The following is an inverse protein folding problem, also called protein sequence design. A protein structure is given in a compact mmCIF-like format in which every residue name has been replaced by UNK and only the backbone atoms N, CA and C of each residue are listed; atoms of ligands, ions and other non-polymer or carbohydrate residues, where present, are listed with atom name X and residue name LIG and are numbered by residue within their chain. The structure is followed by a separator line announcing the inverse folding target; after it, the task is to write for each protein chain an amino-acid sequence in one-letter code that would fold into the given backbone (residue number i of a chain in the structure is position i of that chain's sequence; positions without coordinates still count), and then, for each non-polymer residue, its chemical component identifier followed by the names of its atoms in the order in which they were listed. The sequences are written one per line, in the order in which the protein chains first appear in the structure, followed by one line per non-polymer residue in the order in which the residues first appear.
data_IF_405494304660
#
_entry.id   IF_405494304660
#
_cell.length_a   1.000
_cell.length_b   1.000
_cell.length_c   1.000
_cell.angle_alpha   90.00
_cell.angle_beta   90.00
_cell.angle_gamma   90.00
#
_symmetry.space_group_name_H-M   'P 1'
#
loop_
_entity.id
_entity.type
_entity.pdbx_description
1 polymer ?
#
# COMPACT_ATOMS: atom_id res chain seq x y z
N UNK A 1 -7.42 -16.48 -35.29
CA UNK A 1 -7.23 -15.36 -34.39
C UNK A 1 -7.60 -13.99 -34.47
N UNK A 2 -8.22 -13.81 -35.52
CA UNK A 2 -8.74 -12.52 -35.77
C UNK A 2 -10.13 -12.47 -34.45
N UNK A 3 -10.43 -13.17 -34.88
CA UNK A 3 -11.94 -13.05 -34.01
C UNK A 3 -11.57 -12.52 -32.59
N UNK A 4 -10.67 -12.84 -31.79
CA UNK A 4 -10.65 -12.71 -30.10
C UNK A 4 -10.52 -11.55 -30.37
N UNK A 5 -9.81 -10.60 -31.28
CA UNK A 5 -9.42 -8.99 -31.06
C UNK A 5 -11.15 -8.04 -31.19
N UNK A 6 -11.40 -9.00 -32.06
CA UNK A 6 -13.44 -8.07 -32.23
C UNK A 6 -14.45 -7.88 -31.16
N UNK A 7 -14.07 -8.81 -29.83
CA UNK A 7 -14.85 -9.11 -28.70
C UNK A 7 -14.61 -7.90 -27.64
N UNK A 8 -13.87 -7.13 -27.47
CA UNK A 8 -13.50 -5.97 -27.06
C UNK A 8 -13.54 -4.47 -27.70
N UNK A 9 -14.28 -4.66 -28.46
CA UNK A 9 -15.17 -3.61 -29.55
C UNK A 9 -15.73 -2.95 -28.49
N UNK A 10 -16.68 -3.26 -27.26
CA UNK A 10 -17.47 -2.39 -26.93
C UNK A 10 -17.79 -2.66 -25.60
N UNK A 11 -16.80 -3.20 -24.73
CA UNK A 11 -16.92 -3.03 -23.42
C UNK A 11 -17.97 -1.92 -22.94
N UNK A 12 -19.02 -2.06 -22.40
CA UNK A 12 -19.87 -0.61 -22.02
C UNK A 12 -19.36 -0.75 -20.79
N UNK A 13 -19.10 0.49 -20.77
CA UNK A 13 -18.53 1.34 -19.05
C UNK A 13 -20.09 1.04 -18.29
N UNK A 14 -18.96 0.81 -16.78
CA UNK A 14 -20.27 0.34 -15.90
C UNK A 14 -21.24 1.75 -15.40
N UNK A 15 -22.47 1.65 -15.55
CA UNK A 15 -23.52 2.86 -15.38
C UNK A 15 -23.28 3.68 -14.16
N UNK A 16 -23.00 2.41 -13.06
CA UNK A 16 -23.02 3.31 -11.98
C UNK A 16 -21.70 3.63 -11.51
N UNK A 17 -20.44 3.01 -12.19
CA UNK A 17 -19.04 3.86 -11.94
C UNK A 17 -18.59 5.21 -12.73
N UNK A 18 -18.32 6.24 -12.06
CA UNK A 18 -17.91 7.59 -13.06
C UNK A 18 -16.70 7.11 -13.17
N UNK A 19 -16.76 8.14 -14.46
CA UNK A 19 -15.35 7.79 -15.00
C UNK A 19 -14.59 9.39 -15.43
N UNK A 20 -13.65 9.30 -14.91
CA UNK A 20 -12.45 10.20 -14.37
C UNK A 20 -11.47 10.64 -15.64
N UNK A 21 -11.27 9.65 -16.31
CA UNK A 21 -10.55 10.08 -17.83
C UNK A 21 -11.46 9.98 -18.83
N UNK A 22 -12.80 10.84 -19.08
CA UNK A 22 -13.49 10.21 -20.48
C UNK A 22 -12.83 10.44 -21.62
N UNK A 23 -12.38 11.47 -22.09
CA UNK A 23 -11.43 11.54 -23.18
C UNK A 23 -10.09 10.03 -23.10
N UNK A 24 -9.24 9.68 -22.22
CA UNK A 24 -8.42 8.87 -22.94
C UNK A 24 -9.50 7.40 -23.48
N UNK A 25 -8.45 6.68 -23.82
CA UNK A 25 -8.53 5.35 -24.19
C UNK A 25 -8.16 4.48 -22.84
N UNK A 26 -8.17 3.10 -22.63
CA UNK A 26 -7.79 2.08 -21.57
C UNK A 26 -6.23 2.27 -21.90
N UNK A 27 -5.38 2.32 -22.84
CA UNK A 27 -4.30 2.27 -23.22
C UNK A 27 -3.48 3.37 -22.93
N UNK A 28 -4.13 4.83 -23.03
CA UNK A 28 -3.41 6.17 -22.40
C UNK A 28 -3.76 6.27 -21.04
N UNK A 29 -4.64 5.52 -20.61
CA UNK A 29 -5.00 5.46 -19.07
C UNK A 29 -3.64 4.87 -18.17
N UNK A 30 -3.31 3.85 -18.94
CA UNK A 30 -2.51 2.47 -18.54
C UNK A 30 -0.77 3.33 -19.33
N UNK A 31 -0.70 3.58 -20.07
CA UNK A 31 0.96 4.29 -20.93
C UNK A 31 0.75 5.62 -20.32
N UNK A 32 0.83 5.97 -19.17
CA UNK A 32 1.62 7.30 -19.00
C UNK A 32 2.81 7.51 -18.23
N UNK A 33 3.63 6.43 -17.73
CA UNK A 33 4.58 6.13 -16.55
C UNK A 33 5.62 6.69 -18.05
N UNK A 34 6.08 7.68 -18.27
CA UNK A 34 7.16 8.02 -19.12
C UNK A 34 8.54 7.61 -18.42
N UNK A 35 9.53 7.49 -19.22
CA UNK A 35 11.12 7.45 -18.26
C UNK A 35 11.80 8.33 -17.38
N UNK A 36 11.41 9.60 -18.02
CA UNK A 36 11.61 10.77 -16.83
C UNK A 36 10.86 10.14 -15.44
N UNK A 37 9.15 10.20 -15.36
CA UNK A 37 8.69 10.13 -14.59
C UNK A 37 9.05 8.78 -13.62
N UNK A 38 9.88 7.92 -14.14
CA UNK A 38 9.97 6.75 -13.75
C UNK A 38 11.05 6.69 -12.78
N UNK A 39 12.48 7.07 -13.67
CA UNK A 39 13.18 7.55 -12.97
C UNK A 39 13.33 8.57 -11.53
N UNK A 40 12.56 9.79 -11.83
CA UNK A 40 11.90 10.56 -10.51
C UNK A 40 11.54 9.78 -9.56
N UNK A 41 10.42 9.06 -9.34
CA UNK A 41 9.71 8.08 -9.13
C UNK A 41 10.56 7.66 -7.92
N UNK A 42 11.28 6.93 -8.80
CA UNK A 42 12.26 5.25 -8.09
C UNK A 42 13.15 5.85 -7.08
N UNK A 43 13.68 7.37 -7.06
CA UNK A 43 14.12 8.20 -6.22
C UNK A 43 13.86 9.13 -5.25
N UNK A 44 12.82 8.30 -4.57
CA UNK A 44 11.91 9.14 -4.11
C UNK A 44 12.26 8.92 -2.61
N UNK A 45 12.83 9.94 -1.61
CA UNK A 45 12.66 9.56 -0.41
C UNK A 45 11.51 9.08 0.19
N UNK A 46 11.53 8.16 1.20
CA UNK A 46 10.30 7.57 1.95
C UNK A 46 9.92 7.72 3.12
N UNK A 47 8.48 7.95 3.61
CA UNK A 47 8.08 8.45 4.98
C UNK A 47 7.25 8.19 5.45
N UNK A 48 7.29 7.41 6.84
CA UNK A 48 6.13 6.75 7.55
C UNK A 48 5.61 8.02 8.20
N UNK A 49 4.10 7.97 8.33
CA UNK A 49 3.26 8.99 9.65
C UNK A 49 2.97 8.64 10.74
N UNK A 50 3.15 7.85 11.65
CA UNK A 50 3.04 7.13 13.10
C UNK A 50 1.97 8.02 13.72
N UNK A 51 1.11 7.36 14.40
CA UNK A 51 0.46 8.63 15.62
C UNK A 51 0.97 9.06 16.39
N UNK A 52 0.50 10.66 16.63
CA UNK A 52 0.87 12.16 17.19
C UNK A 52 0.49 11.55 18.71
N UNK A 53 0.53 10.54 19.26
CA UNK A 53 1.17 10.44 20.66
C UNK A 53 1.84 9.30 21.49
N UNK A 54 2.18 9.55 22.57
CA UNK A 54 3.22 8.39 23.34
C UNK A 54 2.53 7.85 24.40
N UNK A 55 3.15 6.35 24.44
CA UNK A 55 2.53 5.36 25.00
C UNK A 55 1.76 5.25 26.59
N UNK A 56 2.58 6.29 27.31
CA UNK A 56 1.56 6.93 28.38
C UNK A 56 0.73 8.02 28.12
N UNK A 57 0.15 8.64 27.23
CA UNK A 57 -0.58 9.50 26.63
C UNK A 57 -1.91 8.99 27.15
N UNK A 58 -2.89 9.94 27.62
CA UNK A 58 -4.49 9.55 27.78
C UNK A 58 -4.83 9.31 26.98
N UNK A 59 -6.13 8.35 26.68
CA UNK A 59 -7.15 7.82 25.71
C UNK A 59 -7.63 9.17 24.65
N UNK A 60 -7.95 10.43 25.36
CA UNK A 60 -8.30 11.52 24.42
C UNK A 60 -6.97 12.16 23.62
N UNK A 61 -5.88 12.02 24.03
CA UNK A 61 -4.67 12.63 23.19
C UNK A 61 -4.33 11.32 22.22
N UNK A 62 -4.40 10.14 22.97
CA UNK A 62 -4.23 9.27 21.84
C UNK A 62 -5.60 9.19 20.12
N UNK A 63 -6.62 9.09 20.81
CA UNK A 63 -7.65 9.25 19.94
C UNK A 63 -7.13 10.67 18.87
N UNK A 64 -7.00 12.06 19.61
CA UNK A 64 -6.56 12.81 18.67
C UNK A 64 -5.41 12.65 17.94
N UNK A 65 -4.62 12.15 18.53
CA UNK A 65 -3.02 12.02 17.61
C UNK A 65 -3.47 10.96 16.57
N UNK A 66 -3.95 9.94 16.70
CA UNK A 66 -4.58 9.01 15.74
C UNK A 66 -5.45 9.43 14.47
N UNK A 67 -6.03 10.24 15.29
CA UNK A 67 -7.29 10.96 13.49
C UNK A 67 -5.88 12.04 12.88
N UNK A 68 -5.26 12.93 14.01
CA UNK A 68 -4.80 14.17 13.22
C UNK A 68 -2.89 12.84 12.22
N UNK A 69 -2.73 11.83 13.03
CA UNK A 69 -2.01 11.49 12.21
C UNK A 69 -2.05 10.81 10.81
N UNK A 70 -3.63 9.84 10.71
CA UNK A 70 -4.08 10.13 9.25
C UNK A 70 -4.54 11.19 8.37
N UNK A 71 -5.01 11.96 8.73
CA UNK A 71 -5.46 13.75 8.01
C UNK A 71 -3.97 13.71 7.65
N UNK A 72 -2.99 13.98 8.07
CA UNK A 72 -1.47 14.17 7.69
C UNK A 72 -0.62 12.92 6.51
N UNK A 73 -1.15 12.03 6.79
CA UNK A 73 -0.94 11.05 5.80
C UNK A 73 -1.61 11.17 4.82
N UNK A 74 -2.97 11.52 3.89
CA UNK A 74 -3.72 12.08 3.55
C UNK A 74 -3.27 13.21 2.81
N UNK A 75 -2.68 14.60 3.12
CA UNK A 75 -2.32 15.78 2.86
C UNK A 75 -1.18 15.71 2.29
N UNK A 76 -0.31 15.12 3.32
CA UNK A 76 1.41 14.64 3.04
C UNK A 76 1.37 13.87 1.84
N UNK A 77 0.09 12.62 1.20
CA UNK A 77 1.03 12.09 -0.05
C UNK A 77 0.70 12.92 -1.35
N UNK A 78 0.51 14.27 -1.07
CA UNK A 78 0.27 15.42 -2.19
C UNK A 78 1.25 16.13 -2.75
N UNK A 79 2.54 15.68 -1.29
CA UNK A 79 4.17 16.21 -1.63
C UNK A 79 4.48 15.00 -2.94
N UNK A 80 5.46 15.70 -4.03
CA UNK A 80 5.24 15.40 -5.26
C UNK A 80 6.65 14.68 -5.12
N UNK A 81 7.47 15.14 -4.53
CA UNK A 81 8.84 14.74 -3.85
C UNK A 81 9.50 13.88 -2.66
N UNK A 82 8.31 13.76 -2.01
CA UNK A 82 8.03 12.82 -1.11
C UNK A 82 6.92 11.39 -1.20
N UNK A 83 7.94 9.36 -0.55
CA UNK A 83 6.82 9.40 -0.89
C UNK A 83 6.55 8.56 0.40
N UNK A 84 4.82 8.74 0.29
CA UNK A 84 4.37 8.89 2.05
C UNK A 84 3.65 7.28 1.98
N UNK A 85 3.55 6.84 3.47
CA UNK A 85 3.27 5.33 2.69
C UNK A 85 1.93 5.61 3.37
N UNK A 86 1.05 4.68 2.88
CA UNK A 86 -0.36 4.90 3.65
C UNK A 86 -0.91 4.39 5.54
N UNK A 87 -1.99 4.48 5.35
CA UNK A 87 -1.98 4.11 7.05
C UNK A 87 -2.21 2.69 7.41
N UNK A 88 -2.09 1.54 6.20
CA UNK A 88 -2.14 -0.18 6.65
C UNK A 88 -0.57 -0.47 6.35
N UNK A 89 0.57 0.50 6.22
CA UNK A 89 1.74 0.12 6.20
C UNK A 89 2.49 0.84 7.21
N UNK A 90 1.64 2.02 7.80
CA UNK A 90 2.60 2.04 8.66
C UNK A 90 2.33 1.64 10.23
N UNK A 91 3.32 1.80 10.66
CA UNK A 91 2.76 0.99 12.29
C UNK A 91 2.30 1.71 13.32
N UNK A 92 1.11 1.32 13.91
CA UNK A 92 0.31 1.87 15.13
C UNK A 92 1.15 2.11 16.50
N UNK A 93 2.46 2.15 16.51
CA UNK A 93 3.35 2.61 18.00
C UNK A 93 3.39 3.96 17.75
N UNK A 94 3.30 4.21 19.44
CA UNK A 94 3.03 5.99 19.51
C UNK A 94 4.96 6.83 19.04
N UNK A 95 5.18 7.53 19.50
CA UNK A 95 6.22 8.21 19.82
C UNK A 95 7.34 8.07 20.16
N UNK A 96 7.37 7.25 21.33
CA UNK A 96 8.23 6.64 22.01
C UNK A 96 8.96 5.34 21.39
N UNK A 97 8.49 4.67 20.12
CA UNK A 97 9.09 3.68 19.15
C UNK A 97 9.91 4.34 18.19
N UNK A 98 10.04 5.20 18.07
CA UNK A 98 10.77 6.04 17.22
C UNK A 98 12.31 5.33 16.54
N UNK A 99 13.00 5.66 18.01
CA UNK A 99 14.32 5.05 17.57
C UNK A 99 14.83 4.12 17.00
N UNK A 100 13.96 2.77 17.64
CA UNK A 100 13.81 1.07 17.35
C UNK A 100 13.29 0.94 16.07
N UNK A 101 12.61 1.62 15.70
CA UNK A 101 11.37 1.14 14.13
C UNK A 101 12.66 1.99 13.80
N UNK A 102 13.73 3.36 13.55
CA UNK A 102 14.45 3.65 12.75
C UNK A 102 15.62 3.03 12.73
N UNK A 103 16.20 1.62 13.22
CA UNK A 103 16.90 1.06 12.82
C UNK A 103 16.81 0.02 11.85
N UNK A 104 15.37 -0.41 12.43
CA UNK A 104 15.00 -1.72 11.66
C UNK A 104 14.12 -1.05 10.02
N UNK A 105 13.87 0.25 10.05
CA UNK A 105 13.27 1.14 8.89
C UNK A 105 14.57 1.85 8.23
N UNK A 106 15.62 1.77 8.68
CA UNK A 106 16.57 2.71 8.24
C UNK A 106 16.42 3.85 7.02
N UNK A 107 15.92 2.95 6.04
CA UNK A 107 15.62 3.34 4.27
C UNK A 107 15.25 4.65 4.73
N UNK A 108 13.90 4.50 5.52
CA UNK A 108 12.30 5.69 5.84
C UNK A 108 12.94 6.88 6.42
N UNK A 109 12.35 7.55 6.39
CA UNK A 109 11.71 9.12 6.90
C UNK A 109 10.47 8.62 8.28
N UNK A 110 10.74 8.15 9.16
CA UNK A 110 10.07 8.11 10.79
C UNK A 110 9.63 9.58 11.33
N UNK A 111 7.99 10.18 11.12
CA UNK A 111 7.88 10.92 11.69
C UNK A 111 6.69 10.76 12.70
N UNK A 112 6.84 11.27 13.60
CA UNK A 112 6.20 10.92 15.10
C UNK A 112 5.99 12.16 16.35
N UNK A 113 5.18 12.34 16.93
CA UNK A 113 5.14 13.17 18.02
C UNK A 113 3.84 13.17 18.98
N UNK A 114 4.01 14.01 19.90
CA UNK A 114 2.73 13.91 20.47
C UNK A 114 1.27 15.85 20.47
N UNK A 115 0.47 15.30 19.71
CA UNK A 115 -0.32 15.97 19.57
C UNK A 115 -1.42 16.37 20.80
N UNK A 116 -1.70 17.48 21.23
CA UNK A 116 -3.05 17.90 22.26
C UNK A 116 -3.46 19.27 21.84
N UNK A 117 -4.87 18.68 22.93
CA UNK A 117 -5.61 20.38 22.70
C UNK A 117 -6.08 20.46 23.97
N UNK A 118 -5.79 22.06 24.25
CA UNK A 118 -6.90 22.83 25.16
C UNK A 118 -7.48 23.57 25.39
N UNK A 119 -7.55 24.49 26.32
CA UNK A 119 -8.18 26.12 26.50
C UNK A 119 -6.64 26.93 26.02
N UNK A 120 -5.74 26.69 25.54
CA UNK A 120 -4.33 27.56 24.98
C UNK A 120 -4.81 27.24 23.66
N UNK A 121 -5.58 26.54 22.63
CA UNK A 121 -5.52 25.90 21.31
C UNK A 121 -4.91 24.66 21.41
N UNK A 122 -4.33 24.53 20.43
CA UNK A 122 -3.82 23.47 19.69
C UNK A 122 -2.41 23.15 19.83
N UNK A 123 -1.38 21.90 19.50
CA UNK A 123 -0.16 21.98 19.44
C UNK A 123 0.24 20.34 19.06
N UNK A 124 1.29 20.70 18.45
CA UNK A 124 2.38 19.45 17.63
C UNK A 124 3.26 19.35 18.19
N UNK A 125 4.01 18.67 19.09
CA UNK A 125 5.56 18.67 18.90
C UNK A 125 5.90 17.21 18.28
N UNK A 126 6.60 17.56 17.04
CA UNK A 126 7.13 16.27 16.70
C UNK A 126 8.38 15.67 16.24
N UNK A 127 9.03 14.86 15.88
CA UNK A 127 10.27 14.55 15.64
C UNK A 127 10.12 13.52 14.40
N UNK A 128 11.16 13.77 13.75
CA UNK A 128 11.47 13.28 12.80
C UNK A 128 12.85 12.03 12.73
N UNK A 129 13.00 10.60 12.36
CA UNK A 129 14.06 10.32 13.02
C UNK A 129 14.31 9.20 11.54
N UNK A 130 15.56 9.09 11.08
CA UNK A 130 16.38 8.45 9.77
C UNK A 130 17.89 7.61 9.99
N UNK A 131 17.85 6.83 9.55
CA UNK A 131 18.71 5.93 10.00
C UNK A 131 19.67 5.41 11.32
N UNK A 132 18.33 5.12 11.89
CA UNK A 132 18.80 5.04 13.70
C UNK A 132 18.72 6.63 14.24
N UNK A 133 18.76 7.60 13.59
CA UNK A 133 18.91 8.99 14.45
C UNK A 133 17.69 9.74 14.48
N UNK A 134 17.89 10.95 15.23
CA UNK A 134 16.48 12.16 15.02
C UNK A 134 17.60 12.74 14.62
N UNK A 135 16.92 13.53 13.51
CA UNK A 135 17.53 14.17 12.32
C UNK A 135 16.58 16.03 12.93
N UNK A 136 15.73 15.82 13.15
CA UNK A 136 15.10 17.10 13.35
C UNK A 136 13.48 16.83 14.38
N UNK A 137 13.68 17.74 15.51
CA UNK A 137 12.75 18.17 16.58
C UNK A 137 11.82 19.50 16.48
N UNK A 138 11.04 19.59 15.97
CA UNK A 138 9.89 21.00 16.00
C UNK A 138 8.91 20.83 16.67
N UNK A 139 7.84 21.92 16.40
CA UNK A 139 6.60 21.67 17.25
C UNK A 139 5.55 23.15 16.39
N UNK A 140 4.37 22.96 16.56
CA UNK A 140 3.33 23.58 15.69
C UNK A 140 2.39 24.12 16.99
N UNK A 141 2.09 25.31 17.35
CA UNK A 141 1.21 25.77 18.29
C UNK A 141 0.26 26.69 18.02
N UNK A 142 -0.83 26.65 17.69
CA UNK A 142 -1.52 27.69 16.98
C UNK A 142 -3.18 27.15 17.86
N UNK A 143 -4.07 28.72 17.97
CA UNK A 143 -5.63 28.76 18.69
C UNK A 143 -6.15 28.79 17.61
N UNK A 144 -6.17 28.46 16.64
CA UNK A 144 -6.81 28.91 15.28
C UNK A 144 -6.79 26.97 14.72
N UNK A 145 -8.37 26.30 14.36
CA UNK A 145 -7.83 24.81 14.35
C UNK A 145 -7.63 24.64 12.68
N UNK A 146 -7.60 25.16 12.13
CA UNK A 146 -7.52 24.99 10.40
C UNK A 146 -6.33 25.23 10.22
N UNK A 147 -5.66 26.62 10.59
CA UNK A 147 -4.05 27.20 10.56
C UNK A 147 -3.59 25.74 11.51
N UNK A 148 -3.83 25.87 12.24
CA UNK A 148 -2.90 24.13 13.21
C UNK A 148 -2.98 23.04 11.77
N UNK A 149 -3.90 22.57 11.84
CA UNK A 149 -3.75 21.49 10.45
C UNK A 149 -2.53 21.85 9.55
N UNK A 150 -2.94 23.23 8.65
CA UNK A 150 -2.38 23.60 7.48
C UNK A 150 -0.87 23.73 8.30
N UNK A 151 -0.61 24.49 9.03
CA UNK A 151 0.90 24.74 9.61
C UNK A 151 1.17 23.15 10.09
N UNK A 152 0.53 22.53 10.83
CA UNK A 152 1.34 21.06 11.05
C UNK A 152 1.43 20.19 9.66
N UNK A 153 0.90 20.46 8.73
CA UNK A 153 1.28 19.63 7.19
C UNK A 153 2.62 20.60 6.68
N UNK A 154 2.49 21.50 6.84
CA UNK A 154 3.56 22.29 6.03
C UNK A 154 4.95 22.59 6.59
N UNK A 155 4.71 22.03 8.30
CA UNK A 155 6.13 21.82 9.37
C UNK A 155 7.01 20.78 8.78
N UNK A 156 5.68 19.28 8.99
CA UNK A 156 6.01 18.24 8.70
C UNK A 156 6.70 17.94 7.03
N UNK A 157 6.18 18.77 6.23
CA UNK A 157 6.89 18.46 4.60
C UNK A 157 7.75 19.07 4.44
N UNK A 158 8.31 20.07 5.24
CA UNK A 158 9.18 20.99 5.86
C UNK A 158 10.61 20.26 5.86
N UNK A 159 10.39 19.63 6.82
CA UNK A 159 11.49 18.47 7.93
C UNK A 159 11.34 17.38 6.90
N UNK A 160 10.49 17.02 5.98
CA UNK A 160 11.09 16.00 5.11
C UNK A 160 11.66 16.33 3.50
N UNK A 161 12.04 17.30 3.91
CA UNK A 161 12.73 18.07 2.81
C UNK A 161 12.11 18.85 1.72
N UNK A 162 10.53 18.40 1.54
CA UNK A 162 9.88 18.82 0.45
C UNK A 162 9.83 19.95 -0.51
N UNK A 163 9.68 20.17 -1.49
CA UNK A 163 9.76 22.11 -2.30
C UNK A 163 8.06 21.89 -2.11
N UNK A 164 7.07 22.40 -1.18
CA UNK A 164 6.14 22.68 -0.95
C UNK A 164 5.19 23.82 -2.53
N UNK A 165 4.49 23.12 -3.02
CA UNK A 165 4.29 24.35 -4.50
C UNK A 165 3.45 24.74 -3.68
N UNK A 166 2.71 25.89 -4.02
CA UNK A 166 1.40 26.72 -3.78
C UNK A 166 0.47 25.96 -4.46
N UNK A 167 0.38 25.02 -5.50
CA UNK A 167 -0.89 24.13 -6.10
C UNK A 167 -1.58 23.26 -4.43
N UNK A 168 -0.43 22.41 -4.17
CA UNK A 168 -0.08 21.29 -3.07
C UNK A 168 -1.26 22.06 -1.92
N UNK A 169 -1.12 22.98 -1.78
CA UNK A 169 -1.40 23.83 0.12
C UNK A 169 -2.70 24.27 -0.59
N UNK A 170 -3.15 24.83 -2.04
CA UNK A 170 -4.57 24.74 -1.71
C UNK A 170 -5.82 23.49 -1.83
N UNK A 171 -5.08 22.55 -1.86
CA UNK A 171 -5.23 20.64 -1.67
C UNK A 171 -5.39 20.39 -0.81
N UNK A 172 -4.67 21.17 0.13
CA UNK A 172 -4.97 20.59 1.55
C UNK A 172 -6.20 21.54 2.40
N UNK A 173 -6.49 22.67 1.63
CA UNK A 173 -7.69 22.84 1.81
C UNK A 173 -9.18 21.81 1.57
N UNK A 174 -9.45 21.02 0.97
CA UNK A 174 -10.06 20.50 0.31
C UNK A 174 -10.38 19.12 1.73
N UNK A 175 -11.13 18.46 1.87
CA UNK A 175 -11.36 17.21 3.00
C UNK A 175 -11.31 17.33 4.23
N UNK A 176 -10.46 18.64 4.92
CA UNK A 176 -10.55 19.10 6.23
C UNK A 176 -11.82 18.69 6.73
N UNK A 177 -11.68 18.04 8.09
CA UNK A 177 -12.58 18.22 9.46
C UNK A 177 -12.95 19.83 10.03
N UNK A 178 -13.85 19.60 9.60
CA UNK A 178 -14.54 21.36 10.61
C UNK A 178 -14.26 21.56 11.83
N UNK A 179 -13.99 20.55 12.48
CA UNK A 179 -14.13 20.81 14.04
C UNK A 179 -13.04 19.63 14.86
N UNK A 180 -12.17 19.83 16.10
CA UNK A 180 -11.32 18.84 16.62
C UNK A 180 -11.48 17.67 17.36
N UNK A 181 -12.90 17.57 17.21
CA UNK A 181 -13.83 16.64 17.52
C UNK A 181 -14.08 15.22 16.83
N UNK A 182 -13.92 16.12 15.28
CA UNK A 182 -14.50 14.95 14.19
C UNK A 182 -12.77 14.77 13.94
N UNK A 183 -11.45 15.16 14.46
CA UNK A 183 -9.87 14.06 14.53
C UNK A 183 -10.60 13.23 16.13
N UNK A 184 -10.53 13.25 16.69
CA UNK A 184 -11.11 12.32 17.68
C UNK A 184 -11.58 11.60 18.00
N UNK A 185 -12.91 11.89 16.85
CA UNK A 185 -14.03 10.75 17.01
C UNK A 185 -13.98 9.70 15.96
N UNK A 186 -13.01 9.72 14.83
CA UNK A 186 -11.79 9.27 13.93
C UNK A 186 -11.20 8.30 14.91
N UNK A 187 -10.06 9.27 15.36
CA UNK A 187 -9.42 8.38 16.48
C UNK A 187 -9.78 7.16 16.85
N UNK A 188 -11.03 7.42 17.95
CA UNK A 188 -11.30 6.64 18.70
C UNK A 188 -11.70 5.53 17.76
N UNK A 189 -12.71 5.84 16.44
CA UNK A 189 -12.95 4.47 15.35
C UNK A 189 -11.60 3.50 15.39
N UNK A 190 -11.14 4.49 15.63
CA UNK A 190 -9.98 3.42 14.63
C UNK A 190 -8.98 2.38 16.03
N UNK A 191 -8.96 3.30 17.26
CA UNK A 191 -8.52 2.72 18.44
C UNK A 191 -9.26 1.15 19.17
N UNK A 192 -10.66 1.86 19.28
CA UNK A 192 -11.39 1.34 19.92
C UNK A 192 -12.23 -0.10 19.14
N UNK A 193 -12.69 -0.14 17.59
CA UNK A 193 -12.96 -0.81 17.24
C UNK A 193 -12.02 -1.73 15.91
N UNK A 194 -11.33 -2.77 16.32
CA UNK A 194 -10.21 -3.50 15.56
C UNK A 194 -10.79 -3.76 14.58
N UNK A 195 -9.78 -3.70 13.35
CA UNK A 195 -9.71 -4.65 11.71
C UNK A 195 -11.17 -3.76 11.17
N UNK A 196 -11.33 -4.35 9.91
CA UNK A 196 -12.31 -4.09 9.40
C UNK A 196 -13.46 -5.21 9.55
N UNK A 197 -14.68 -4.13 10.17
CA UNK A 197 -16.04 -4.52 10.26
C UNK A 197 -17.00 -4.20 9.93
N UNK A 198 -18.02 -4.58 9.94
CA UNK A 198 -19.56 -3.78 9.97
C UNK A 198 -19.84 -2.89 10.76
N UNK A 199 -19.21 -2.58 12.17
CA UNK A 199 -19.31 -1.44 13.26
C UNK A 199 -18.50 -0.43 13.13
N UNK A 200 -17.30 -0.38 12.59
CA UNK A 200 -16.19 0.06 12.21
C UNK A 200 -17.12 1.27 10.93
N UNK A 201 -17.25 0.63 9.85
CA UNK A 201 -17.64 0.83 8.73
C UNK A 201 -18.52 1.71 9.31
N UNK A 202 -19.93 1.26 9.80
CA UNK A 202 -21.24 2.35 10.61
C UNK A 202 -20.59 3.48 11.58
N UNK A 203 -19.39 3.04 12.22
CA UNK A 203 -18.82 4.32 12.96
C UNK A 203 -18.44 5.44 11.98
N UNK A 204 -17.43 4.75 11.04
CA UNK A 204 -17.00 5.59 9.66
C UNK A 204 -18.37 6.55 8.88
N UNK A 205 -18.93 6.12 8.20
CA UNK A 205 -20.31 6.25 8.17
C UNK A 205 -21.11 7.03 8.46
N UNK A 206 -21.56 7.32 9.51
CA UNK A 206 -21.67 8.08 10.73
C UNK A 206 -21.07 9.03 10.82
N UNK A 207 -19.94 9.48 11.11
CA UNK A 207 -18.88 10.27 11.01
C UNK A 207 -18.75 11.41 9.80
N UNK A 208 -18.97 10.50 8.70
CA UNK A 208 -18.59 11.11 7.68
C UNK A 208 -20.18 11.64 7.11
N UNK A 209 -21.41 11.26 8.20
CA UNK A 209 -22.91 12.40 7.57
C UNK A 209 -23.02 13.58 8.78
N UNK A 210 -22.12 13.56 9.57
CA UNK A 210 -21.55 14.57 11.03
C UNK A 210 -21.02 16.09 10.57
N UNK A 211 -19.92 15.22 9.60
CA UNK A 211 -18.43 16.19 9.20
C UNK A 211 -18.51 15.84 7.97
N UNK A 212 -19.56 15.95 6.65
CA UNK A 212 -19.20 16.06 5.54
C UNK A 212 -17.66 16.18 4.79
N UNK A 213 -17.01 17.10 5.29
CA UNK A 213 -15.95 17.56 4.50
C UNK A 213 -14.74 16.73 4.84
N UNK A 214 -15.07 16.07 6.10
CA UNK A 214 -14.06 15.27 6.79
C UNK A 214 -14.13 13.62 6.20
N UNK A 215 -13.28 13.35 4.73
CA UNK A 215 -13.56 12.05 4.13
C UNK A 215 -12.92 11.11 4.87
N UNK A 216 -11.52 11.36 5.31
CA UNK A 216 -10.82 10.16 6.22
C UNK A 216 -11.56 9.24 6.50
N UNK A 217 -12.29 9.33 7.72
CA UNK A 217 -12.83 8.08 7.54
C UNK A 217 -13.31 7.30 6.66
N UNK A 218 -13.51 7.64 5.60
CA UNK A 218 -14.24 6.69 4.69
C UNK A 218 -12.99 4.82 4.41
N UNK A 219 -11.56 5.57 4.84
CA UNK A 219 -10.86 4.83 4.49
C UNK A 219 -11.04 3.17 5.36
N UNK A 220 -12.11 3.54 6.74
CA UNK A 220 -12.35 2.92 7.79
C UNK A 220 -13.65 2.00 7.30
N UNK A 221 -14.25 2.06 6.18
CA UNK A 221 -15.22 1.32 5.25
C UNK A 221 -14.86 0.33 4.47
N UNK A 222 -15.46 -1.07 4.96
CA UNK A 222 -15.22 -2.03 4.75
C UNK A 222 -15.97 -2.16 2.97
N UNK A 223 -14.88 -2.11 1.87
CA UNK A 223 -15.07 -2.44 0.52
C UNK A 223 -15.99 -3.23 0.17
N UNK A 224 -16.17 -4.08 0.86
CA UNK A 224 -17.04 -5.68 0.81
C UNK A 224 -18.78 -5.43 1.32
N UNK A 225 -18.97 -4.43 1.42
CA UNK A 225 -20.21 -4.13 2.12
C UNK A 225 -21.28 -3.89 1.01
N UNK A 226 -22.69 -3.86 0.23
CA UNK A 226 -23.15 -3.36 -0.28
C UNK A 226 -23.53 -1.86 -0.76
N UNK A 227 -23.41 -1.26 0.41
CA UNK A 227 -23.35 0.18 0.57
C UNK A 227 -22.15 1.33 0.97
N UNK A 228 -20.88 0.15 0.61
CA UNK A 228 -19.59 0.93 0.42
C UNK A 228 -19.45 1.39 -1.08
N UNK A 229 -19.98 1.35 -1.76
CA UNK A 229 -19.54 1.53 -3.52
C UNK A 229 -20.03 3.25 -3.34
N UNK A 230 -21.26 3.50 -3.27
CA UNK A 230 -21.91 4.97 -3.02
C UNK A 230 -21.15 5.99 -1.85
N UNK A 231 -20.79 5.70 -0.50
CA UNK A 231 -19.57 6.31 0.16
C UNK A 231 -18.44 6.48 -0.49
N UNK A 232 -17.84 5.41 -1.33
CA UNK A 232 -16.64 5.97 -1.57
C UNK A 232 -16.91 6.90 -2.78
N UNK A 233 -17.78 7.01 -3.69
CA UNK A 233 -17.88 7.69 -4.58
C UNK A 233 -18.16 9.44 -4.08
N UNK A 234 -19.45 9.37 -3.06
CA UNK A 234 -19.70 10.81 -2.45
C UNK A 234 -18.85 11.13 -1.86
N UNK A 235 -17.64 10.45 -1.16
CA UNK A 235 -16.02 11.06 -0.64
C UNK A 235 -15.34 11.38 -1.51
N UNK A 236 -15.32 10.99 -2.83
CA UNK A 236 -14.48 11.28 -3.81
C UNK A 236 -14.65 12.55 -4.62
N UNK A 237 -15.88 12.52 -4.63
CA UNK A 237 -16.70 14.07 -5.15
C UNK A 237 -16.43 15.37 -4.06
N UNK A 238 -15.88 15.32 -2.63
CA UNK A 238 -16.03 16.16 -1.71
C UNK A 238 -14.23 15.91 -2.00
N UNK A 239 -13.99 15.26 -2.08
CA UNK A 239 -12.20 15.25 -1.52
C UNK A 239 -11.87 14.22 -3.03
N UNK A 240 -11.67 15.07 -4.11
CA UNK A 240 -11.12 14.63 -5.08
C UNK A 240 -9.36 14.44 -5.17
N UNK A 241 -8.92 15.15 -4.15
CA UNK A 241 -7.20 15.12 -3.80
C UNK A 241 -6.63 13.65 -3.26
N UNK A 242 -7.62 13.05 -2.53
CA UNK A 242 -7.35 12.03 -1.73
C UNK A 242 -7.02 10.83 -2.36
N UNK A 243 -5.63 10.63 -2.42
CA UNK A 243 -4.79 9.62 -3.11
C UNK A 243 -4.84 8.48 -2.65
N UNK A 244 -5.38 8.06 -1.02
CA UNK A 244 -5.33 6.85 -0.61
C UNK A 244 -6.85 6.68 -0.87
N UNK A 245 -7.91 7.79 -0.73
CA UNK A 245 -9.33 7.37 -1.11
C UNK A 245 -9.64 6.94 -2.76
N UNK A 246 -8.75 7.38 -3.81
CA UNK A 246 -8.59 6.87 -4.75
C UNK A 246 -8.29 5.19 -4.95
N UNK A 247 -7.20 4.85 -4.22
CA UNK A 247 -6.53 3.61 -4.24
C UNK A 247 -7.86 2.77 -3.82
N UNK A 248 -8.32 3.04 -2.84
CA UNK A 248 -9.69 2.47 -2.01
C UNK A 248 -10.63 2.39 -2.58
N UNK A 249 -11.10 3.00 -3.74
CA UNK A 249 -12.22 2.98 -4.48
C UNK A 249 -11.40 1.90 -5.58
N UNK A 250 -10.48 1.67 -5.97
CA UNK A 250 -10.04 0.70 -6.90
C UNK A 250 -9.95 -0.26 -6.31
N UNK A 251 -9.54 -0.87 -5.03
CA UNK A 251 -9.83 -1.71 -4.37
C UNK A 251 -11.54 -2.42 -4.30
N UNK A 252 -12.25 -1.76 -3.87
CA UNK A 252 -13.62 -1.29 -4.16
C UNK A 252 -14.41 -1.96 -5.76
N UNK A 253 -13.64 -1.30 -6.59
CA UNK A 253 -13.88 -1.92 -8.00
C UNK A 253 -13.69 -2.67 -8.76
N UNK A 254 -12.58 -2.83 -8.18
CA UNK A 254 -11.75 -4.01 -8.69
C UNK A 254 -12.15 -5.78 -8.51
N UNK A 255 -12.12 -6.68 -9.19
CA UNK A 255 -12.88 -7.70 -8.84
C UNK A 255 -12.50 -9.04 -9.36
N UNK A 256 -10.38 -8.37 -9.71
CA UNK A 256 -9.83 -9.46 -10.05
C UNK A 256 -9.99 -10.62 -11.07
N UNK A 257 -11.01 -9.49 -12.14
CA UNK A 257 -11.24 -10.40 -13.68
C UNK A 257 -10.68 -9.99 -14.90
N UNK A 258 -9.18 -9.91 -14.97
CA UNK A 258 -8.30 -9.41 -15.46
C UNK A 258 -8.20 -7.96 -16.35
N UNK A 259 -7.97 -7.41 -17.17
CA UNK A 259 -8.56 -5.91 -17.76
C UNK A 259 -9.67 -5.02 -17.00
N UNK A 260 -9.84 -4.30 -16.26
CA UNK A 260 -10.98 -3.37 -15.64
C UNK A 260 -10.32 -2.03 -15.84
N UNK A 261 -10.68 -1.75 -16.84
CA UNK A 261 -10.37 -0.17 -16.95
C UNK A 261 -10.81 0.92 -15.70
N UNK A 262 -12.13 0.22 -15.87
CA UNK A 262 -13.20 0.97 -14.86
C UNK A 262 -12.40 1.37 -13.32
N UNK A 263 -11.44 0.11 -13.16
CA UNK A 263 -10.59 0.47 -11.73
C UNK A 263 -9.39 0.68 -11.70
N UNK A 264 -8.95 0.49 -13.36
CA UNK A 264 -7.70 1.17 -13.37
C UNK A 264 -7.39 2.90 -13.18
N UNK A 265 -8.31 3.44 -13.47
CA UNK A 265 -8.42 5.10 -13.72
C UNK A 265 -8.26 4.94 -12.22
N UNK A 266 -8.43 4.66 -11.10
CA UNK A 266 -8.55 5.31 -9.69
C UNK A 266 -7.34 4.79 -9.22
N UNK A 267 -6.41 3.89 -9.72
CA UNK A 267 -5.04 3.50 -9.21
C UNK A 267 -3.87 4.54 -10.61
N UNK A 268 -4.43 5.14 -11.12
CA UNK A 268 -3.98 6.04 -12.30
C UNK A 268 -4.47 7.61 -11.93
N UNK A 269 -5.51 7.72 -10.74
CA UNK A 269 -5.75 8.90 -10.11
C UNK A 269 -4.97 8.98 -9.08
N UNK A 270 -4.70 7.79 -8.23
CA UNK A 270 -3.67 7.86 -6.88
C UNK A 270 -2.66 8.18 -7.39
N UNK A 271 -2.16 7.94 -8.36
CA UNK A 271 -0.76 7.85 -8.83
C UNK A 271 -0.24 9.67 -8.95
N UNK A 272 -1.22 9.82 -9.89
CA UNK A 272 -0.95 11.83 -10.39
C UNK A 272 -1.24 12.52 -8.99
N UNK A 273 -2.06 12.03 -8.22
CA UNK A 273 -2.00 12.54 -6.70
C UNK A 273 -1.17 12.39 -5.86
N UNK A 274 -0.43 11.24 -5.79
CA UNK A 274 0.71 10.88 -4.73
C UNK A 274 1.80 10.16 -5.73
N UNK A 275 2.45 10.86 -6.70
CA UNK A 275 3.76 10.10 -7.58
C UNK A 275 4.14 8.41 -7.04
N UNK A 276 4.60 8.81 -5.66
CA UNK A 276 4.81 7.79 -4.84
C UNK A 276 4.10 6.73 -4.15
N UNK A 277 2.74 6.87 -4.24
CA UNK A 277 2.09 5.80 -3.98
C UNK A 277 1.98 4.60 -4.23
N UNK A 278 3.28 4.13 -3.18
CA UNK A 278 3.63 2.22 -3.79
C UNK A 278 2.67 1.03 -4.05
N UNK A 279 1.26 1.76 -3.53
CA UNK A 279 0.62 0.21 -3.36
C UNK A 279 0.15 0.56 -4.52
N UNK A 280 -0.63 1.98 -5.16
CA UNK A 280 -1.12 1.99 -6.36
C UNK A 280 -0.70 1.53 -7.48
N UNK A 281 0.97 1.81 -7.71
CA UNK A 281 2.26 1.36 -8.65
C UNK A 281 1.83 -0.14 -8.65
N UNK A 282 2.26 -0.89 -7.03
CA UNK A 282 1.81 -2.27 -7.13
C UNK A 282 0.57 -3.08 -8.09
N UNK A 283 -0.52 -2.30 -7.85
CA UNK A 283 -1.84 -2.76 -7.93
C UNK A 283 -1.97 -2.35 -9.64
N UNK A 284 -1.75 -1.17 -10.14
CA UNK A 284 -1.99 -1.00 -11.49
C UNK A 284 -1.79 -1.73 -12.30
N UNK A 285 -0.79 -2.63 -12.85
CA UNK A 285 -0.51 -3.78 -13.39
C UNK A 285 -1.55 -4.96 -13.65
N UNK A 286 -2.59 -5.15 -12.36
CA UNK A 286 -3.58 -6.34 -12.24
C UNK A 286 -4.65 -5.45 -13.39
N UNK A 287 -4.99 -4.02 -13.17
CA UNK A 287 -6.42 -4.07 -14.14
C UNK A 287 -6.40 -3.53 -14.95
N UNK A 288 -4.37 -3.32 -16.00
CA UNK A 288 -4.30 -2.98 -16.93
C UNK A 288 -4.64 -3.96 -18.28
N UNK A 289 -4.76 -3.13 -19.66
CA UNK A 289 -5.31 -4.04 -21.08
C UNK A 289 -3.49 -5.39 -21.04
N UNK A 290 -2.30 -4.47 -20.91
CA UNK A 290 -0.41 -5.03 -21.35
C UNK A 290 -0.09 -4.91 -20.02
N UNK A 291 -0.38 -6.64 -18.88
CA UNK A 291 0.04 -5.96 -17.80
C UNK A 291 1.92 -5.84 -17.57
N UNK A 292 2.56 -6.75 -19.18
CA UNK A 292 3.91 -7.64 -19.36
C UNK A 292 4.63 -6.50 -19.71
N UNK A 293 3.90 -4.77 -20.07
CA UNK A 293 4.34 -4.01 -20.24
C UNK A 293 4.86 -2.81 -19.63
N UNK A 294 4.09 -3.71 -18.37
CA UNK A 294 3.97 -2.02 -16.91
C UNK A 294 4.95 -2.27 -15.48
N UNK A 295 5.83 -3.46 -16.08
CA UNK A 295 6.86 -3.91 -15.13
C UNK A 295 7.66 -3.07 -14.04
N UNK A 296 7.58 -1.88 -15.09
CA UNK A 296 8.12 -0.71 -13.88
C UNK A 296 7.01 -0.18 -13.08
N UNK A 297 5.45 -0.25 -12.71
CA UNK A 297 5.14 0.05 -12.01
C UNK A 297 5.01 -0.91 -10.96
N UNK A 298 5.55 -2.48 -11.30
CA UNK A 298 6.04 -2.76 -10.06
C UNK A 298 6.95 -2.83 -9.39
N UNK A 299 7.86 -2.62 -10.42
CA UNK A 299 9.54 -2.09 -9.52
C UNK A 299 9.25 -0.98 -8.35
N UNK A 300 8.02 0.29 -9.30
CA UNK A 300 8.11 1.05 -8.61
C UNK A 300 7.12 0.78 -6.99
N UNK A 301 6.27 0.09 -7.33
CA UNK A 301 5.30 -0.49 -6.18
C UNK A 301 6.35 -1.31 -4.99
N UNK A 302 7.56 -2.37 -5.89
CA UNK A 302 8.84 -2.91 -4.51
C UNK A 302 9.55 -1.53 -4.45
N UNK A 303 10.30 -0.76 -4.55
CA UNK A 303 10.91 0.33 -4.27
C UNK A 303 10.31 1.44 -3.27
N UNK A 304 9.08 1.79 -3.46
CA UNK A 304 8.12 2.27 -2.78
C UNK A 304 7.68 1.29 -1.14
N UNK A 305 7.57 0.16 -1.22
CA UNK A 305 7.35 -0.79 -0.38
C UNK A 305 8.30 -1.36 0.09
N UNK A 306 9.33 -1.15 1.01
CA UNK A 306 10.30 -2.24 1.41
C UNK A 306 10.08 -3.14 2.41
N UNK A 307 10.13 -4.14 2.11
CA UNK A 307 9.28 -5.29 2.71
C UNK A 307 8.32 -5.88 2.57
N UNK A 308 7.80 -5.14 1.87
CA UNK A 308 6.41 -5.82 1.66
C UNK A 308 6.15 -7.12 0.73
N UNK A 309 6.02 -7.68 1.34
CA UNK A 309 6.05 -9.34 0.28
C UNK A 309 5.19 -9.76 -0.37
N UNK A 310 3.81 -9.15 -0.69
CA UNK A 310 2.99 -8.72 -1.94
C UNK A 310 3.99 -7.97 -3.03
N UNK A 311 4.75 -6.95 -2.75
CA UNK A 311 5.35 -5.58 -3.92
C UNK A 311 6.41 -6.69 -4.32
N UNK A 312 7.07 -7.40 -3.38
CA UNK A 312 8.03 -8.31 -4.29
C UNK A 312 7.56 -9.77 -4.97
N UNK A 313 6.63 -9.95 -4.69
CA UNK A 313 6.03 -11.12 -5.49
C UNK A 313 5.30 -10.80 -6.69
N UNK A 314 4.41 -9.04 -6.54
CA UNK A 314 3.90 -8.70 -7.82
C UNK A 314 4.76 -8.56 -8.88
N UNK A 315 6.23 -7.94 -8.13
CA UNK A 315 7.35 -7.42 -9.23
C UNK A 315 7.90 -8.78 -9.92
N UNK A 316 7.78 -9.81 -8.62
CA UNK A 316 8.29 -11.07 -9.38
C UNK A 316 7.77 -11.27 -10.59
N UNK A 317 6.66 -11.83 -10.87
CA UNK A 317 5.72 -11.84 -11.61
C UNK A 317 5.56 -10.72 -12.85
N UNK A 318 5.38 -9.82 -12.72
CA UNK A 318 6.32 -8.67 -14.14
C UNK A 318 7.27 -9.19 -14.57
N UNK A 319 8.31 -9.28 -13.76
CA UNK A 319 9.63 -9.59 -14.36
C UNK A 319 9.38 -10.74 -15.11
N UNK A 320 8.53 -11.80 -15.04
CA UNK A 320 8.20 -13.25 -15.75
C UNK A 320 7.63 -13.07 -16.65
N UNK A 321 6.28 -12.14 -16.80
CA UNK A 321 5.39 -11.91 -18.02
C UNK A 321 6.68 -10.95 -19.00
N UNK A 322 7.17 -9.96 -18.44
CA UNK A 322 8.15 -9.06 -18.98
C UNK A 322 9.27 -9.88 -19.86
N UNK A 323 9.61 -11.07 -19.62
CA UNK A 323 10.97 -12.00 -19.94
C UNK A 323 12.15 -11.67 -19.58
N UNK A 324 12.48 -10.80 -18.56
CA UNK A 324 13.71 -10.62 -17.90
C UNK A 324 13.85 -11.17 -17.93
N UNK A 325 15.87 -11.10 -17.63
CA UNK A 325 17.09 -12.54 -17.69
C UNK A 325 16.60 -13.29 -15.96
N UNK A 326 16.60 -14.66 -16.55
CA UNK A 326 16.87 -15.46 -15.29
C UNK A 326 17.68 -15.01 -14.01
N UNK A 327 18.75 -14.54 -14.15
CA UNK A 327 19.41 -13.78 -12.46
C UNK A 327 18.71 -12.72 -12.33
N UNK A 328 17.93 -11.89 -13.18
CA UNK A 328 17.08 -11.12 -12.35
C UNK A 328 15.89 -11.50 -11.26
N UNK A 329 15.13 -12.71 -11.96
CA UNK A 329 14.46 -13.25 -11.23
C UNK A 329 14.82 -14.06 -10.22
N UNK A 330 16.29 -15.02 -10.25
CA UNK A 330 16.45 -15.26 -8.68
C UNK A 330 16.74 -14.49 -7.71
N UNK A 331 17.47 -13.50 -8.69
CA UNK A 331 17.70 -11.89 -7.36
C UNK A 331 16.42 -11.40 -6.67
N UNK A 332 15.48 -11.48 -7.29
CA UNK A 332 13.83 -10.72 -6.41
C UNK A 332 13.55 -11.71 -5.71
N UNK A 333 13.82 -13.07 -5.88
CA UNK A 333 13.03 -14.27 -5.46
C UNK A 333 13.42 -14.40 -4.04
N UNK A 334 15.11 -14.28 -4.07
CA UNK A 334 15.74 -14.25 -2.53
C UNK A 334 15.44 -13.05 -2.37
N UNK A 335 15.46 -12.20 -2.24
CA UNK A 335 14.99 -10.88 -1.31
C UNK A 335 13.74 -11.26 -0.79
N UNK A 336 12.61 -11.55 -1.72
CA UNK A 336 11.22 -11.90 -0.76
C UNK A 336 10.80 -13.02 -0.54
N UNK A 337 12.14 -14.21 -0.38
CA UNK A 337 12.20 -15.45 0.68
C UNK A 337 12.97 -14.05 1.93
N UNK A 338 13.68 -13.24 1.89
CA UNK A 338 14.01 -12.97 3.22
C UNK A 338 13.02 -12.34 3.94
N UNK A 339 12.05 -11.74 3.18
CA UNK A 339 11.31 -10.33 3.63
C UNK A 339 10.17 -11.56 4.33
N UNK A 340 9.64 -12.77 3.29
CA UNK A 340 8.49 -13.67 3.94
C UNK A 340 8.76 -14.92 4.38
N UNK A 341 9.92 -15.09 4.96
CA UNK A 341 10.08 -16.48 4.65
C UNK A 341 9.35 -17.69 5.02
N UNK A 342 7.95 -17.54 5.30
CA UNK A 342 7.13 -18.95 5.50
C UNK A 342 6.24 -18.36 3.97
N UNK A 343 6.48 -17.98 3.11
CA UNK A 343 6.01 -17.54 1.76
C UNK A 343 6.69 -18.89 1.00
N UNK A 344 5.71 -19.71 0.84
CA UNK A 344 6.52 -20.63 -0.46
C UNK A 344 6.73 -20.60 -2.38
N UNK A 345 5.66 -19.31 -2.31
CA UNK A 345 6.00 -18.99 -4.24
C UNK A 345 7.35 -18.63 -4.55
N UNK A 346 8.02 -17.58 -3.67
CA UNK A 346 9.09 -17.24 -4.38
C UNK A 346 10.07 -18.76 -4.18
N UNK A 347 9.84 -19.43 -3.61
CA UNK A 347 11.07 -20.46 -3.58
C UNK A 347 10.89 -21.21 -5.13
N UNK A 348 9.62 -21.36 -4.88
CA UNK A 348 8.87 -22.43 -6.16
C UNK A 348 9.46 -21.63 -7.60
N UNK A 349 9.66 -20.25 -7.74
CA UNK A 349 10.18 -19.34 -8.37
C UNK A 349 11.38 -19.76 -8.63
N UNK A 350 12.58 -19.31 -7.42
CA UNK A 350 14.04 -19.40 -7.15
C UNK A 350 14.54 -20.39 -7.71
N UNK A 351 13.92 -21.80 -7.11
CA UNK A 351 13.85 -23.31 -7.77
C UNK A 351 14.24 -23.54 -8.98
N UNK A 352 12.71 -23.25 -9.43
CA UNK A 352 12.35 -23.48 -10.99
C UNK A 352 13.73 -22.51 -12.24
N UNK A 353 14.06 -21.65 -11.85
CA UNK A 353 15.15 -20.41 -12.45
C UNK A 353 16.22 -21.22 -12.05
N UNK A 354 17.04 -21.58 -10.99
CA UNK A 354 17.65 -22.74 -10.97
C UNK A 354 17.85 -23.50 -11.06
N UNK A 355 17.04 -23.97 -11.19
CA UNK A 355 17.32 -25.74 -12.73
C UNK A 355 17.56 -25.27 -14.08
N UNK A 356 16.47 -24.12 -14.66
CA UNK A 356 17.16 -23.57 -15.87
C UNK A 356 18.54 -23.36 -16.07
N UNK A 357 18.73 -22.33 -14.98
CA UNK A 357 20.24 -21.95 -15.40
C UNK A 357 21.42 -23.30 -14.69
N UNK A 358 20.67 -24.52 -14.61
CA UNK A 358 21.74 -25.18 -13.87
C UNK A 358 22.39 -25.11 -13.26
N UNK A 359 22.16 -24.46 -12.09
CA UNK A 359 22.57 -23.90 -10.86
C UNK A 359 21.86 -25.34 -9.85
N UNK A 360 22.13 -26.75 -10.01
CA UNK A 360 20.88 -27.17 -9.05
C UNK A 360 21.43 -27.52 -7.66
N UNK A 361 22.93 -27.43 -7.10
CA UNK A 361 22.78 -27.19 -5.81
C UNK A 361 22.55 -25.97 -5.17
N UNK A 362 22.09 -25.11 -6.08
CA UNK A 362 21.54 -23.56 -5.46
C UNK A 362 20.59 -24.18 -5.22
N UNK A 363 19.48 -24.60 -6.73
CA UNK A 363 18.15 -24.80 -6.66
C UNK A 363 17.68 -26.14 -5.58
N UNK A 364 18.48 -27.27 -4.67
CA UNK A 364 18.70 -28.09 -4.09
C UNK A 364 18.64 -27.90 -2.16
N UNK A 365 19.46 -26.51 -2.38
CA UNK A 365 19.40 -26.04 -0.61
C UNK A 365 18.24 -25.26 -0.84
N UNK A 366 17.22 -24.33 -1.46
CA UNK A 366 16.26 -23.43 -1.99
C UNK A 366 15.07 -24.81 -1.21
N UNK A 367 14.87 -25.50 -2.43
CA UNK A 367 13.85 -26.73 -1.96
C UNK A 367 14.42 -27.47 -0.96
N UNK A 368 15.43 -27.94 0.10
CA UNK A 368 15.53 -28.29 1.47
C UNK A 368 15.03 -27.04 2.62
N UNK A 369 15.44 -25.56 2.54
CA UNK A 369 15.02 -24.81 3.32
C UNK A 369 13.42 -24.62 2.88
N UNK A 370 12.57 -25.08 1.60
CA UNK A 370 10.80 -24.78 1.50
C UNK A 370 10.05 -26.19 1.63
N UNK A 371 10.96 -27.39 2.11
CA UNK A 371 10.71 -28.46 2.88
C UNK A 371 10.05 -28.17 4.17
N UNK A 372 11.24 -27.27 4.76
CA UNK A 372 10.96 -27.03 6.24
C UNK A 372 9.18 -26.35 6.35
N UNK A 373 8.60 -25.23 5.26
CA UNK A 373 7.52 -24.93 5.63
C UNK A 373 6.75 -25.91 5.68
N UNK A 374 6.42 -26.74 5.05
CA UNK A 374 5.41 -27.88 4.90
C UNK A 374 5.49 -28.58 6.09
N UNK A 375 6.34 -29.22 6.32
CA UNK A 375 6.67 -30.42 7.61
C UNK A 375 7.62 -29.59 8.93
N UNK A 376 7.48 -30.30 10.19
CA UNK A 376 6.26 -31.02 10.20
C UNK A 376 4.73 -30.68 10.22
N UNK A 377 4.91 -29.46 10.00
CA UNK A 377 3.44 -28.69 10.28
C UNK A 377 3.74 -27.63 9.35
N UNK A 378 2.96 -27.40 8.82
CA UNK A 378 2.71 -26.24 7.98
C UNK A 378 2.04 -24.93 8.54
N UNK A 379 2.87 -23.49 8.82
CA UNK A 379 2.25 -22.66 8.96
C UNK A 379 0.73 -21.67 8.84
N UNK A 380 0.00 -21.40 9.23
CA UNK A 380 -1.30 -20.34 8.90
C UNK A 380 -0.74 -19.43 7.75
N UNK A 381 0.61 -18.86 7.73
CA UNK A 381 0.92 -18.48 7.14
C UNK A 381 1.11 -18.75 5.67
N UNK A 382 2.09 -20.26 5.47
CA UNK A 382 2.42 -20.91 4.72
C UNK A 382 1.41 -21.33 4.00
N UNK A 383 0.11 -21.24 4.68
CA UNK A 383 -1.08 -21.96 4.03
C UNK A 383 -2.08 -21.03 3.94
N UNK A 384 -2.48 -20.18 4.18
CA UNK A 384 -2.28 -18.74 3.60
C UNK A 384 -2.00 -18.26 2.09
N UNK A 385 -0.78 -18.67 2.20
CA UNK A 385 -0.02 -17.94 0.86
C UNK A 385 -0.39 -19.09 -0.35
N UNK A 386 -0.35 -20.78 -0.03
CA UNK A 386 -0.37 -21.41 -0.81
C UNK A 386 -2.07 -20.95 -1.68
N UNK A 387 -2.45 -21.19 -0.94
CA UNK A 387 -4.36 -21.00 -1.00
C UNK A 387 -4.76 -19.89 -1.89
N UNK A 388 -3.89 -18.52 -1.92
CA UNK A 388 -4.08 -17.83 -2.60
C UNK A 388 -4.19 -18.14 -4.69
N UNK A 389 -3.52 -19.55 -4.92
CA UNK A 389 -3.94 -19.47 -6.30
C UNK A 389 -5.22 -21.09 -6.27
N UNK A 390 -6.70 -20.69 -6.87
CA UNK A 390 -7.60 -21.16 -6.46
C UNK A 390 -7.42 -22.75 -6.83
N UNK A 391 -6.50 -22.77 -8.35
CA UNK A 391 -5.87 -24.01 -9.09
C UNK A 391 -5.65 -25.14 -7.83
N UNK A 392 -4.79 -24.70 -7.11
CA UNK A 392 -3.38 -25.24 -6.21
C UNK A 392 -4.79 -25.63 -4.85
N UNK A 393 -5.32 -24.50 -4.54
CA UNK A 393 -6.88 -24.59 -3.67
C UNK A 393 -7.26 -26.42 -3.89
N UNK A 394 -7.92 -26.05 -5.16
CA UNK A 394 -8.64 -27.24 -5.37
C UNK A 394 -7.46 -28.67 -5.56
N UNK A 395 -6.79 -28.86 -6.02
CA UNK A 395 -5.45 -29.91 -6.17
C UNK A 395 -5.22 -30.36 -4.74
N UNK A 396 -5.47 -29.41 -3.50
CA UNK A 396 -4.68 -29.96 -1.91
C UNK A 396 -6.02 -30.09 -1.48
N UNK A 397 -7.37 -30.02 -2.23
CA UNK A 397 -9.03 -30.31 -1.26
C UNK A 397 -9.05 -31.48 -1.63
N UNK A 398 -8.66 -31.55 -3.33
CA UNK A 398 -8.83 -32.85 -3.59
C UNK A 398 -7.64 -34.17 -3.03
N UNK A 399 -7.04 -33.97 -2.79
CA UNK A 399 -5.76 -34.85 -2.22
C UNK A 399 -4.61 -34.57 -3.47
N UNK A 400 -5.09 -34.39 -4.94
CA UNK A 400 -4.27 -34.19 -6.00
C UNK A 400 -2.78 -33.95 -5.86
N UNK A 401 -2.80 -32.72 -4.91
CA UNK A 401 -1.78 -31.96 -4.66
C UNK A 401 -1.66 -32.06 -3.33
N UNK A 402 -0.24 -32.98 -2.38
CA UNK A 402 0.58 -32.86 -1.47
C UNK A 402 1.78 -31.60 -1.67
N UNK A 403 1.53 -30.72 -1.02
CA UNK A 403 3.01 -29.72 -0.88
C UNK A 403 4.47 -30.33 -0.49
N UNK A 404 4.24 -31.38 0.83
CA UNK A 404 5.41 -31.81 1.29
C UNK A 404 6.07 -33.26 0.36
N UNK A 405 4.75 -34.04 -0.08
CA UNK A 405 5.21 -35.04 -0.83
C UNK A 405 5.97 -34.75 -2.04
N UNK A 406 5.40 -33.55 -3.17
CA UNK A 406 5.89 -33.17 -4.19
C UNK A 406 7.36 -32.30 -4.43
N UNK A 407 7.43 -31.77 -3.25
CA UNK A 407 8.98 -30.86 -3.00
C UNK A 407 9.82 -32.01 -2.55
N UNK A 408 9.21 -32.70 -1.91
CA UNK A 408 10.16 -34.27 -1.10
C UNK A 408 10.89 -34.95 -2.76
N UNK A 409 10.02 -35.51 -3.29
CA UNK A 409 10.12 -35.85 -4.93
C UNK A 409 11.22 -34.70 -5.90
N UNK A 410 11.13 -33.56 -5.89
CA UNK A 410 12.01 -32.62 -6.20
C UNK A 410 13.42 -32.90 -5.58
N UNK A 411 13.09 -32.96 -4.40
CA UNK A 411 14.63 -32.80 -3.61
C UNK A 411 15.34 -33.88 -4.14
N UNK A 412 14.87 -35.39 -4.09
CA UNK A 412 15.52 -36.50 -4.81
C UNK A 412 16.10 -36.32 -5.90
N UNK A 413 15.40 -35.97 -6.89
CA UNK A 413 15.81 -35.43 -8.46
C UNK A 413 17.32 -34.23 -8.21
N UNK A 414 16.80 -33.28 -7.63
CA UNK A 414 18.28 -32.26 -7.75
C UNK A 414 19.43 -32.68 -7.00
N UNK A 415 19.46 -33.70 -6.06
CA UNK A 415 20.25 -34.22 -5.56
C UNK A 415 21.21 -35.70 -6.54
N UNK A 416 20.55 -36.01 -7.55
CA UNK A 416 20.97 -36.79 -8.50
C UNK A 416 21.34 -36.05 -9.64
N UNK A 417 20.53 -34.93 -9.80
CA UNK A 417 21.91 -34.03 -10.88
C UNK A 417 22.72 -32.44 -10.05
N UNK A 418 22.53 -32.67 -9.25
CA UNK A 418 23.86 -32.17 -7.91
C UNK A 418 25.39 -32.88 -8.06
N UNK A 419 25.05 -34.12 -8.63
CA UNK A 419 26.63 -35.12 -7.95
C UNK A 419 27.25 -34.78 -9.34
#
# INVERSE_FOLDING_TARGET
MIWKRLKTLFRQWPADVPRLYPKLSDIEIADYLTKERYLRIKNLPTAYILPFFGEESPSEVKQFGTGLSRLMIRNLMLLPDVSIHGYEDTPEFGVDALPRLSEVMSSAFLVGGKAGHGNQGFALKFQVYHEGREILRDSVRIGDFHAFLRDCTVAIGNALGSKLKPIVADAWEVGQPSQPFSLKEYGRIVTTIPGPSRERSKAAATLLKKDPAFVVPVWSVDSGLPASRQIYFDALERDPYNAQLCFETFCMVWNSRGSQPEALQYCRRAIDLSPGHGKAHMCFPHAAPDPAQLWRHSELGYLLLPGNSFAVSNYMVALMRAKRPVRDMIMIAKMAITSDPENPSPFQVAIAHCIEMKAYREALMMAENLQILFEPYMSERTRYCLRQNPERVRQMDSGEYDPATENRKLIKELRELAR
#
